data_IF_116756891337
#
_entry.id   IF_116756891337
#
_cell.length_a   1.000
_cell.length_b   1.000
_cell.length_c   1.000
_cell.angle_alpha   90.00
_cell.angle_beta   90.00
_cell.angle_gamma   90.00
#
_symmetry.space_group_name_H-M   'P 1'
#
loop_
_entity.id
_entity.type
_entity.pdbx_description
1 polymer ?
#
# COMPACT_ATOMS: atom_id res chain seq x y z
N UNK A 1 -10.95 5.87 19.74
CA UNK A 1 -9.89 7.16 19.90
C UNK A 1 -8.98 6.04 18.67
N UNK A 2 -8.44 6.90 17.95
CA UNK A 2 -7.25 6.30 17.24
C UNK A 2 -6.08 6.16 18.00
N UNK A 3 -5.41 5.24 18.04
CA UNK A 3 -4.13 4.71 18.79
C UNK A 3 -2.88 5.60 18.11
N UNK A 4 -2.61 6.32 19.00
CA UNK A 4 -0.90 7.25 17.87
C UNK A 4 0.10 6.64 18.15
N UNK A 5 1.19 6.50 17.63
CA UNK A 5 2.65 5.79 17.72
C UNK A 5 3.53 6.81 17.56
N UNK A 6 4.63 7.22 18.36
CA UNK A 6 5.54 8.29 18.39
C UNK A 6 6.52 7.72 17.11
N UNK A 7 6.67 7.81 16.08
CA UNK A 7 7.86 7.53 15.16
C UNK A 7 9.54 8.46 15.70
N UNK A 8 10.41 8.05 15.68
CA UNK A 8 11.41 8.87 15.27
C UNK A 8 12.16 8.54 13.65
N UNK A 9 12.46 9.89 12.91
CA UNK A 9 12.67 9.65 11.75
C UNK A 9 13.92 10.98 11.90
N UNK A 10 15.10 10.64 10.72
CA UNK A 10 16.01 11.86 10.67
C UNK A 10 15.69 13.16 10.43
N UNK A 11 15.89 13.95 11.34
CA UNK A 11 15.39 15.73 11.28
C UNK A 11 15.84 15.83 9.74
N UNK A 12 16.93 15.48 8.42
CA UNK A 12 16.91 15.83 7.26
C UNK A 12 15.75 15.21 6.44
N UNK A 13 14.80 14.16 6.93
CA UNK A 13 13.72 13.44 6.02
C UNK A 13 12.88 14.13 6.61
N UNK A 14 12.67 14.77 7.88
CA UNK A 14 11.22 15.17 8.22
C UNK A 14 11.05 16.48 7.53
N UNK A 15 12.40 17.57 7.81
CA UNK A 15 12.54 18.85 6.69
C UNK A 15 12.02 18.29 5.49
N UNK A 16 12.19 17.85 4.79
CA UNK A 16 11.96 17.16 2.90
C UNK A 16 10.21 17.15 3.10
N UNK A 17 9.72 16.11 4.02
CA UNK A 17 8.41 15.98 4.25
C UNK A 17 7.56 17.08 4.53
N UNK A 18 8.30 18.20 5.65
CA UNK A 18 7.57 19.41 5.77
C UNK A 18 7.17 20.64 4.74
N UNK A 19 8.52 20.74 3.70
CA UNK A 19 8.94 21.31 2.72
C UNK A 19 7.77 20.79 1.65
N UNK A 20 7.98 19.52 1.42
CA UNK A 20 6.90 18.84 0.22
C UNK A 20 5.35 19.28 0.46
N UNK A 21 5.13 19.04 1.85
CA UNK A 21 3.43 19.35 2.65
C UNK A 21 3.13 20.83 2.22
N UNK A 22 4.24 21.66 2.27
CA UNK A 22 3.43 23.29 2.19
C UNK A 22 2.73 23.71 1.49
N UNK A 23 2.35 22.68 0.19
CA UNK A 23 1.92 23.35 -1.20
C UNK A 23 0.90 22.27 -1.45
N UNK A 24 0.36 21.09 -0.47
CA UNK A 24 -0.80 20.49 -0.50
C UNK A 24 -1.43 20.57 0.61
N UNK A 25 -2.73 19.47 1.08
CA UNK A 25 -3.48 19.59 1.58
C UNK A 25 -3.41 19.62 3.21
N UNK A 26 -2.51 18.78 3.15
CA UNK A 26 -2.05 17.89 4.07
C UNK A 26 -1.55 19.35 5.70
N UNK A 27 -2.20 19.03 7.25
CA UNK A 27 -1.69 20.17 7.84
C UNK A 27 -0.84 19.13 8.55
N UNK A 28 -0.40 18.18 9.03
CA UNK A 28 0.72 17.92 9.52
C UNK A 28 1.92 16.85 8.80
N UNK A 29 2.83 16.45 9.32
CA UNK A 29 3.73 15.95 8.68
C UNK A 29 3.28 14.09 8.97
N UNK A 30 2.45 14.09 10.41
CA UNK A 30 2.08 12.81 10.74
C UNK A 30 0.79 12.17 9.79
N UNK A 31 -0.15 13.14 9.28
CA UNK A 31 -1.56 13.14 8.59
C UNK A 31 -0.57 12.61 6.91
N UNK A 32 0.16 13.25 6.87
CA UNK A 32 1.14 12.67 5.19
C UNK A 32 1.68 11.68 5.65
N UNK A 33 2.39 10.95 6.13
CA UNK A 33 2.78 9.56 7.03
C UNK A 33 2.20 8.62 6.79
N UNK A 34 0.77 9.00 7.85
CA UNK A 34 -0.09 8.19 7.73
C UNK A 34 -0.41 7.62 6.41
N UNK A 35 -1.36 9.09 5.53
CA UNK A 35 -2.12 8.17 4.68
C UNK A 35 -0.97 7.74 3.63
N UNK A 36 0.55 7.75 3.05
CA UNK A 36 1.60 7.09 2.19
C UNK A 36 1.02 5.49 3.22
N UNK A 37 1.32 5.46 4.49
CA UNK A 37 1.87 4.55 4.64
C UNK A 37 0.22 3.14 4.35
N UNK A 38 -0.93 4.13 4.52
CA UNK A 38 -1.99 3.70 4.08
C UNK A 38 -2.17 2.89 2.90
N UNK A 39 -1.75 3.95 1.79
CA UNK A 39 -1.89 3.64 0.57
C UNK A 39 -1.31 2.46 0.09
N UNK A 40 0.65 2.44 0.50
CA UNK A 40 1.33 1.29 0.35
C UNK A 40 1.02 0.28 1.19
N UNK A 41 0.06 0.01 1.97
CA UNK A 41 0.07 -0.99 2.60
C UNK A 41 -1.77 -1.56 1.50
N UNK A 42 -2.42 -0.68 1.11
CA UNK A 42 -3.36 -1.25 0.40
C UNK A 42 -2.89 -2.00 -0.87
N UNK A 43 -2.13 -1.54 -1.72
CA UNK A 43 -1.30 -1.48 -2.76
C UNK A 43 -0.40 -3.03 -2.18
N UNK A 44 0.02 -3.05 -0.96
CA UNK A 44 0.77 -4.64 -0.95
C UNK A 44 -0.84 -5.71 -0.68
N UNK A 45 -1.78 -5.33 0.07
CA UNK A 45 -2.74 -6.16 0.15
C UNK A 45 -3.17 -6.49 -1.35
N UNK A 46 -3.70 -5.45 -2.08
CA UNK A 46 -3.75 -5.93 -3.54
C UNK A 46 -3.06 -6.73 -4.56
N UNK A 47 -1.90 -6.56 -4.19
CA UNK A 47 -0.77 -7.07 -4.84
C UNK A 47 -0.63 -9.08 -4.11
N UNK A 48 -1.23 -8.79 -2.72
CA UNK A 48 -1.19 -10.44 -2.42
C UNK A 48 -2.95 -10.81 -2.83
N UNK A 49 -3.75 -10.08 -2.71
CA UNK A 49 -5.04 -10.24 -3.41
C UNK A 49 -4.75 -10.87 -5.15
N UNK A 50 -4.44 -10.62 -5.88
CA UNK A 50 -4.50 -10.49 -7.32
C UNK A 50 -3.05 -11.62 -7.69
N UNK A 51 -2.26 -11.53 -6.44
CA UNK A 51 -0.86 -12.72 -6.69
C UNK A 51 -1.55 -14.08 -6.11
N UNK A 52 -2.77 -14.25 -5.09
CA UNK A 52 -3.37 -14.97 -4.63
C UNK A 52 -3.10 -16.18 -5.81
N UNK A 53 -2.78 -17.36 -5.38
CA UNK A 53 -2.15 -18.19 -6.29
C UNK A 53 -3.38 -19.09 -6.59
N UNK A 54 -4.60 -19.10 -5.48
CA UNK A 54 -6.38 -19.19 -6.10
C UNK A 54 -6.42 -19.24 -7.24
N UNK A 55 -6.22 -17.99 -7.38
CA UNK A 55 -7.07 -16.84 -8.70
C UNK A 55 -6.45 -17.53 -9.73
N UNK A 56 -4.83 -17.59 -9.81
CA UNK A 56 -4.14 -18.68 -11.03
C UNK A 56 -4.89 -19.98 -11.16
N UNK A 57 -4.52 -20.56 -9.85
CA UNK A 57 -5.24 -21.93 -10.05
C UNK A 57 -6.86 -22.37 -10.78
N UNK A 58 -7.59 -22.19 -10.21
CA UNK A 58 -8.92 -21.52 -10.67
C UNK A 58 -8.98 -21.07 -12.21
N UNK A 59 -8.23 -20.27 -12.62
CA UNK A 59 -8.09 -20.03 -13.98
C UNK A 59 -7.65 -21.21 -14.71
N UNK A 60 -6.29 -21.75 -14.54
CA UNK A 60 -5.90 -23.18 -14.68
C UNK A 60 -6.65 -24.06 -15.03
N UNK A 61 -6.96 -24.28 -14.06
CA UNK A 61 -8.35 -25.14 -13.44
C UNK A 61 -9.44 -25.50 -14.90
N UNK A 62 -10.13 -23.79 -14.74
CA UNK A 62 -11.12 -23.86 -15.80
C UNK A 62 -10.40 -23.71 -17.31
N UNK A 63 -8.67 -23.21 -17.76
CA UNK A 63 -8.62 -23.47 -19.41
C UNK A 63 -8.40 -25.20 -19.10
N UNK A 64 -7.84 -26.16 -18.10
CA UNK A 64 -7.28 -27.41 -18.39
C UNK A 64 -8.95 -28.06 -18.71
N UNK A 65 -10.34 -27.91 -17.97
CA UNK A 65 -11.65 -27.83 -18.34
C UNK A 65 -12.19 -27.84 -19.82
N UNK A 66 -11.21 -26.62 -20.56
CA UNK A 66 -12.09 -26.22 -21.62
C UNK A 66 -11.04 -27.00 -22.78
N UNK A 67 -9.91 -27.35 -22.39
CA UNK A 67 -9.15 -27.88 -23.18
C UNK A 67 -7.52 -26.78 -23.80
N UNK A 68 -7.53 -25.75 -22.92
CA UNK A 68 -6.73 -25.19 -23.63
C UNK A 68 -4.86 -24.97 -23.09
N UNK A 69 -4.92 -25.95 -21.95
CA UNK A 69 -3.82 -26.34 -21.48
C UNK A 69 -4.14 -27.91 -21.09
N UNK A 70 -3.14 -28.87 -21.35
CA UNK A 70 -2.82 -30.17 -21.25
C UNK A 70 -1.82 -30.57 -20.34
#
# INVERSE_FOLDING_TARGET
>A
MKDMSEIEIPETLAKKIEDMIKDTSFNSISDYITYVLEELLEDMEEEEETFSKEEEEKIKERLRALGYLD
#
